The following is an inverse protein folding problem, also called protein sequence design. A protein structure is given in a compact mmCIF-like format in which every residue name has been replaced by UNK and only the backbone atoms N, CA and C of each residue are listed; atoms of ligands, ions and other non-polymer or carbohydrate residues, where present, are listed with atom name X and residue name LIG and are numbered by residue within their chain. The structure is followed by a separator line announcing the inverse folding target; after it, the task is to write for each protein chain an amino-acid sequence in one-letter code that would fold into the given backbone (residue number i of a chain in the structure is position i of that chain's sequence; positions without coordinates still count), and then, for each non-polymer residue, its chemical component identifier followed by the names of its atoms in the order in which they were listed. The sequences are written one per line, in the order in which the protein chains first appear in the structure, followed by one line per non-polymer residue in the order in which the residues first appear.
data_IF_863168899966
#
_entry.id   IF_863168899966
#
_cell.length_a   1.000
_cell.length_b   1.000
_cell.length_c   1.000
_cell.angle_alpha   90.00
_cell.angle_beta   90.00
_cell.angle_gamma   90.00
#
_symmetry.space_group_name_H-M   'P 1'
#
loop_
_entity.id
_entity.type
_entity.pdbx_description
1 polymer ?
#
# COMPACT_ATOMS: atom_id res chain seq x y z
N UNK A 1 12.23 5.37 23.21
CA UNK A 1 11.50 6.37 23.91
C UNK A 1 10.41 5.71 25.31
N UNK A 2 9.85 6.97 26.23
CA UNK A 2 8.74 6.47 26.90
C UNK A 2 7.61 6.30 26.03
N UNK A 3 7.07 5.54 26.20
CA UNK A 3 5.84 5.24 25.44
C UNK A 3 6.13 4.36 24.30
N UNK A 4 7.13 3.40 23.68
CA UNK A 4 7.74 2.25 23.08
C UNK A 4 7.06 1.56 23.24
N UNK A 5 6.83 0.02 22.52
CA UNK A 5 6.39 -1.19 23.03
C UNK A 5 7.37 -1.73 21.83
N UNK A 6 8.12 -2.73 22.73
CA UNK A 6 8.75 -4.02 21.73
C UNK A 6 7.74 -5.07 21.95
N UNK A 7 8.21 -5.74 20.51
CA UNK A 7 8.24 -7.10 20.40
C UNK A 7 8.91 -8.11 20.39
N UNK A 8 9.23 -9.07 21.13
CA UNK A 8 10.05 -10.06 21.16
C UNK A 8 10.24 -11.14 20.61
N UNK A 9 10.43 -11.72 19.83
CA UNK A 9 10.15 -12.55 19.01
C UNK A 9 11.68 -13.57 19.27
N UNK A 10 11.08 -14.86 19.71
CA UNK A 10 12.22 -15.99 19.84
C UNK A 10 11.63 -17.46 20.04
N UNK A 11 11.52 -18.26 19.23
CA UNK A 11 11.18 -19.97 19.77
C UNK A 11 11.48 -20.60 20.74
N UNK A 12 13.22 -20.75 21.21
CA UNK A 12 13.32 -20.90 23.10
C UNK A 12 12.91 -19.66 23.92
N UNK A 13 12.69 -18.63 23.71
CA UNK A 13 12.65 -17.53 24.43
C UNK A 13 14.49 -17.60 25.31
N UNK A 14 15.06 -17.60 24.85
CA UNK A 14 16.48 -17.67 25.51
C UNK A 14 17.66 -17.38 24.20
N UNK A 15 17.46 -16.34 23.60
CA UNK A 15 17.84 -15.96 22.31
C UNK A 15 18.95 -14.92 23.10
N UNK A 16 20.35 -15.53 23.01
CA UNK A 16 21.00 -14.25 23.69
C UNK A 16 20.93 -12.91 23.28
N UNK A 17 21.33 -12.48 22.42
CA UNK A 17 20.99 -11.42 21.66
C UNK A 17 19.59 -10.22 22.43
N UNK A 18 18.55 -10.90 22.48
CA UNK A 18 17.64 -10.96 23.05
C UNK A 18 17.63 -10.19 24.45
N UNK A 19 18.03 -11.50 25.02
CA UNK A 19 18.28 -11.48 26.55
C UNK A 19 19.55 -10.75 27.15
N UNK A 20 20.19 -10.24 26.51
CA UNK A 20 21.61 -9.05 26.89
C UNK A 20 20.58 -7.51 26.94
N UNK A 21 19.82 -7.46 26.15
CA UNK A 21 19.03 -6.30 26.01
C UNK A 21 17.95 -6.20 27.05
N UNK A 22 17.30 -7.01 27.69
CA UNK A 22 16.34 -6.63 28.97
C UNK A 22 17.24 -6.42 29.63
N UNK A 23 17.73 -5.91 30.23
CA UNK A 23 18.50 -4.53 31.32
C UNK A 23 18.18 -3.78 31.16
N UNK A 24 18.49 -3.50 30.04
CA UNK A 24 18.39 -1.66 29.59
C UNK A 24 17.33 -1.26 29.11
N UNK A 25 16.23 -2.30 28.10
CA UNK A 25 14.89 -1.93 28.33
C UNK A 25 14.11 -1.59 29.33
N UNK A 26 14.20 -2.61 30.44
CA UNK A 26 13.51 -2.40 31.91
C UNK A 26 13.85 -0.85 32.62
N UNK A 27 15.29 -0.86 32.58
CA UNK A 27 15.60 0.42 33.08
C UNK A 27 14.92 1.29 31.85
N UNK A 28 15.05 1.58 30.51
CA UNK A 28 14.55 2.26 30.24
C UNK A 28 12.50 2.65 30.34
N UNK A 29 12.18 1.89 30.94
CA UNK A 29 10.85 1.32 31.08
C UNK A 29 9.98 1.16 29.90
N UNK A 30 10.53 0.33 28.91
CA UNK A 30 10.25 -0.04 27.65
C UNK A 30 9.11 -1.29 28.21
N UNK A 31 7.81 -1.07 27.03
CA UNK A 31 7.14 -2.33 27.74
C UNK A 31 7.49 -3.54 26.32
N UNK A 32 7.71 -5.02 27.14
CA UNK A 32 7.77 -5.82 26.34
C UNK A 32 6.76 -6.83 25.71
N UNK A 33 6.28 -7.05 24.77
CA UNK A 33 5.40 -8.08 24.64
C UNK A 33 6.29 -9.71 24.01
N UNK A 34 6.28 -10.56 24.35
CA UNK A 34 7.28 -11.35 23.97
C UNK A 34 5.95 -12.33 23.16
N UNK A 35 6.89 -13.20 22.28
CA UNK A 35 6.29 -14.36 21.58
C UNK A 35 7.57 -15.42 21.67
N UNK A 36 6.86 -16.66 22.41
CA UNK A 36 8.20 -17.67 22.87
C UNK A 36 7.43 -18.53 22.91
N UNK A 37 8.21 -19.94 22.40
CA UNK A 37 7.22 -21.47 22.87
C UNK A 37 6.98 -22.07 24.29
N UNK A 38 7.83 -21.32 24.84
CA UNK A 38 7.62 -21.40 26.52
C UNK A 38 7.35 -20.10 27.57
N UNK A 39 6.41 -20.37 28.16
CA UNK A 39 5.95 -19.26 29.09
C UNK A 39 7.34 -18.93 30.10
N UNK A 40 7.67 -19.71 30.45
CA UNK A 40 8.95 -19.78 31.67
C UNK A 40 10.27 -19.60 31.19
N UNK A 41 10.56 -19.14 30.00
CA UNK A 41 11.51 -18.67 29.51
C UNK A 41 12.08 -17.23 29.90
N UNK A 42 13.41 -16.72 29.74
CA UNK A 42 13.98 -16.02 30.36
C UNK A 42 13.46 -14.43 29.27
N UNK A 43 13.01 -14.86 28.07
CA UNK A 43 12.62 -13.47 27.50
C UNK A 43 10.64 -13.28 27.78
N UNK A 44 9.60 -14.47 28.04
CA UNK A 44 8.95 -14.70 28.68
C UNK A 44 8.59 -14.01 29.92
N UNK A 45 9.42 -14.18 30.76
CA UNK A 45 9.08 -13.74 32.43
C UNK A 45 9.83 -12.57 32.48
N UNK A 46 10.79 -12.08 31.59
CA UNK A 46 11.19 -10.52 31.71
C UNK A 46 9.93 -9.29 30.88
N UNK A 47 9.07 -10.04 29.79
CA UNK A 47 8.20 -9.52 29.53
C UNK A 47 7.03 -9.03 30.17
N UNK A 48 6.10 -7.84 29.61
CA UNK A 48 4.70 -7.74 30.77
C UNK A 48 3.64 -8.43 30.11
N UNK A 49 3.86 -8.97 28.97
CA UNK A 49 2.99 -9.82 28.28
C UNK A 49 3.23 -10.87 27.05
N UNK A 50 2.78 -12.07 27.11
CA UNK A 50 3.64 -13.35 26.55
C UNK A 50 2.43 -13.77 25.95
N UNK A 51 2.78 -14.13 24.99
CA UNK A 51 1.95 -15.16 23.55
C UNK A 51 2.54 -16.18 23.13
N UNK A 52 1.99 -17.86 23.84
CA UNK A 52 2.65 -18.99 23.34
C UNK A 52 2.27 -19.44 22.07
N UNK A 53 3.64 -19.70 21.59
CA UNK A 53 3.66 -20.21 19.89
C UNK A 53 4.38 -21.43 19.70
N UNK A 54 3.89 -22.29 20.22
CA UNK A 54 4.10 -23.75 19.68
C UNK A 54 3.83 -24.68 18.51
N UNK A 55 4.96 -25.15 18.31
CA UNK A 55 4.88 -26.26 16.94
C UNK A 55 5.43 -27.57 17.16
N UNK A 56 4.72 -28.44 17.11
CA UNK A 56 4.79 -30.33 17.15
C UNK A 56 6.44 -30.08 16.36
N UNK A 57 6.29 -29.71 15.36
CA UNK A 57 7.93 -30.60 14.50
C UNK A 57 8.20 -29.27 13.68
N UNK A 58 9.20 -28.71 13.17
CA UNK A 58 9.59 -28.12 11.55
C UNK A 58 9.34 -28.80 10.18
N UNK A 59 9.12 -28.01 9.63
CA UNK A 59 8.79 -28.59 8.28
C UNK A 59 10.04 -29.03 7.26
N UNK A 60 11.16 -28.30 8.20
CA UNK A 60 12.81 -29.12 7.83
C UNK A 60 13.02 -31.08 7.94
N UNK A 61 13.25 -31.48 7.06
CA UNK A 61 13.87 -33.16 7.05
C UNK A 61 14.40 -33.23 8.18
N UNK A 62 15.25 -32.66 9.06
CA UNK A 62 15.93 -32.95 9.99
C UNK A 62 15.38 -32.21 11.69
N UNK A 63 14.10 -31.64 11.34
CA UNK A 63 13.53 -30.71 12.27
C UNK A 63 14.85 -29.61 12.98
N UNK A 64 15.62 -29.17 12.22
CA UNK A 64 16.94 -28.30 12.41
C UNK A 64 16.31 -27.11 12.05
N UNK A 65 15.95 -26.50 10.75
CA UNK A 65 15.83 -25.33 10.43
C UNK A 65 14.90 -24.83 11.20
N UNK A 66 14.52 -23.50 11.12
CA UNK A 66 13.02 -22.81 11.79
C UNK A 66 11.93 -22.19 10.09
N UNK A 67 11.33 -23.28 9.99
CA UNK A 67 10.35 -23.65 9.14
C UNK A 67 8.70 -23.10 9.40
N UNK A 68 7.96 -24.19 10.38
CA UNK A 68 6.89 -24.18 11.32
C UNK A 68 6.45 -23.15 11.83
N UNK A 69 7.78 -22.85 12.61
CA UNK A 69 7.42 -22.04 14.05
C UNK A 69 8.00 -19.92 13.26
N UNK A 70 8.60 -20.21 12.67
CA UNK A 70 8.64 -18.74 12.02
C UNK A 70 7.06 -18.10 11.07
N UNK A 71 6.72 -19.68 10.43
CA UNK A 71 5.62 -19.35 9.59
C UNK A 71 4.36 -18.94 10.62
N UNK A 72 4.57 -19.72 11.93
CA UNK A 72 3.26 -19.59 12.86
C UNK A 72 3.52 -18.50 12.88
N UNK A 73 4.85 -17.69 13.73
CA UNK A 73 4.97 -16.57 14.67
C UNK A 73 4.58 -15.21 13.32
N UNK A 74 4.85 -15.29 11.79
CA UNK A 74 4.60 -14.33 10.97
C UNK A 74 3.09 -14.63 10.69
N UNK A 75 1.90 -15.78 11.21
CA UNK A 75 0.57 -15.37 10.81
C UNK A 75 0.14 -14.82 12.28
N UNK A 76 0.41 -14.91 13.40
CA UNK A 76 0.19 -14.39 14.74
C UNK A 76 0.72 -13.11 14.28
N UNK A 77 1.99 -12.39 14.16
CA UNK A 77 2.02 -10.89 13.86
C UNK A 77 0.67 -10.28 12.49
N UNK A 78 0.78 -10.91 11.53
CA UNK A 78 -0.69 -10.36 10.87
C UNK A 78 -1.51 -10.47 11.44
N UNK A 79 -1.97 -11.21 12.29
CA UNK A 79 -3.00 -11.04 13.44
C UNK A 79 -3.09 -10.08 13.81
N UNK A 80 -1.87 -9.71 14.83
CA UNK A 80 -1.92 -8.69 15.61
C UNK A 80 -2.22 -7.27 14.75
N UNK A 81 -1.32 -7.51 13.59
CA UNK A 81 -1.51 -5.93 13.17
C UNK A 81 -2.95 -5.54 12.65
N UNK A 82 -3.81 -6.87 11.98
CA UNK A 82 -5.33 -6.54 11.11
C UNK A 82 -5.86 -6.46 12.78
N UNK A 83 -5.78 -6.86 13.79
CA UNK A 83 -6.70 -6.45 14.97
C UNK A 83 -6.60 -5.14 15.51
N UNK A 84 -4.96 -4.73 15.07
CA UNK A 84 -4.91 -3.11 15.92
C UNK A 84 -5.59 -2.16 14.67
N UNK A 85 -5.45 -2.59 13.48
CA UNK A 85 -5.92 -1.85 12.35
C UNK A 85 -7.64 -1.91 12.45
N UNK A 86 -8.43 -2.75 12.56
CA UNK A 86 -9.82 -3.26 13.54
C UNK A 86 -10.14 -2.09 14.57
N UNK A 87 -9.04 -1.82 15.59
CA UNK A 87 -9.00 -1.00 16.43
C UNK A 87 -8.91 0.17 16.66
N UNK A 88 -7.43 0.55 15.52
CA UNK A 88 -7.46 1.50 15.15
C UNK A 88 -8.75 2.80 14.56
N UNK A 89 -9.47 2.10 13.86
CA UNK A 89 -10.16 2.10 12.97
C UNK A 89 -9.63 2.39 11.53
N UNK A 90 -8.76 2.05 11.50
CA UNK A 90 -7.59 2.62 10.23
C UNK A 90 -8.63 2.07 8.68
N UNK A 91 -8.36 3.44 7.90
CA UNK A 91 -9.27 3.70 6.80
C UNK A 91 -8.14 3.54 5.97
N UNK A 92 -8.93 3.22 4.68
CA UNK A 92 -7.64 3.21 3.28
C UNK A 92 -7.49 4.41 3.15
N UNK A 93 -7.49 5.60 3.59
CA UNK A 93 -7.35 6.72 3.42
C UNK A 93 -6.18 7.25 4.17
N UNK A 94 -6.11 6.52 5.36
CA UNK A 94 -4.56 6.32 6.05
C UNK A 94 -3.66 5.44 5.97
N UNK A 95 -4.34 4.16 5.00
CA UNK A 95 -3.16 3.71 4.36
C UNK A 95 -2.45 4.11 3.12
N UNK A 96 -3.10 5.04 2.20
CA UNK A 96 -2.58 6.10 1.29
C UNK A 96 -1.85 7.50 1.53
N UNK A 97 -2.36 7.98 2.79
CA UNK A 97 -1.10 8.76 3.41
C UNK A 97 0.19 7.88 4.13
N UNK A 98 0.38 6.74 4.82
CA UNK A 98 1.29 6.44 4.65
C UNK A 98 2.20 5.77 3.65
N UNK A 99 1.53 5.46 2.56
CA UNK A 99 2.26 4.80 1.28
C UNK A 99 1.84 5.67 -0.21
N UNK A 100 2.36 7.21 0.16
CA UNK A 100 1.84 7.50 -0.89
C UNK A 100 2.27 7.61 -2.28
N UNK A 101 3.29 7.11 -2.47
CA UNK A 101 4.42 6.25 -3.43
C UNK A 101 4.22 4.69 -4.18
N UNK A 102 3.25 4.34 -3.73
CA UNK A 102 2.62 2.80 -3.98
C UNK A 102 1.32 3.27 -4.90
N UNK A 103 1.78 1.93 -5.91
CA UNK A 103 0.10 2.14 -6.69
C UNK A 103 -1.04 2.01 -6.38
N UNK A 104 -1.22 1.28 -4.99
CA UNK A 104 -2.37 1.31 -3.90
C UNK A 104 -2.94 2.45 -3.46
N UNK A 105 -1.58 2.96 -2.86
CA UNK A 105 -1.51 4.63 -2.28
C UNK A 105 -1.83 5.67 -3.28
N UNK A 106 -1.59 5.77 -4.35
CA UNK A 106 -2.11 7.10 -5.51
C UNK A 106 -3.34 6.80 -6.34
N UNK A 107 -3.84 5.28 -6.26
CA UNK A 107 -4.96 5.11 -6.74
C UNK A 107 -6.38 5.77 -5.63
N UNK A 108 -5.63 5.68 -4.84
CA UNK A 108 -6.97 6.11 -3.32
C UNK A 108 -7.06 7.86 -2.80
N UNK A 109 -6.06 8.32 -3.79
CA UNK A 109 -5.68 10.00 -3.23
C UNK A 109 -5.76 10.87 -4.81
N UNK A 110 -5.32 10.38 -6.28
CA UNK A 110 -5.36 10.99 -7.06
C UNK A 110 -6.85 11.20 -7.57
N UNK A 111 -6.93 13.05 -7.68
CA UNK A 111 -8.24 13.37 -8.37
C UNK A 111 -7.87 13.42 -9.54
N UNK A 112 -8.52 13.70 -10.65
CA UNK A 112 -8.87 14.17 -11.80
C UNK A 112 -7.92 15.28 -12.06
N UNK A 113 -7.82 16.32 -11.05
CA UNK A 113 -7.03 17.56 -11.58
C UNK A 113 -5.60 17.58 -11.49
N UNK A 114 -5.35 16.05 -10.56
CA UNK A 114 -3.57 16.13 -10.50
C UNK A 114 -3.22 14.90 -11.64
N UNK A 115 -4.24 14.67 -12.63
CA UNK A 115 -3.58 13.83 -14.13
C UNK A 115 -4.34 14.49 -15.63
N UNK A 116 -5.48 15.72 -15.41
CA UNK A 116 -5.78 16.10 -16.24
C UNK A 116 -4.91 16.92 -17.47
N UNK A 117 -5.39 17.01 -17.96
CA UNK A 117 -4.58 17.67 -19.58
C UNK A 117 -5.09 19.28 -18.95
N UNK A 118 -4.84 19.95 -18.65
CA UNK A 118 -5.39 22.10 -18.79
C UNK A 118 -5.47 22.15 -19.95
N UNK A 119 -6.80 23.00 -20.04
CA UNK A 119 -7.39 22.96 -21.63
C UNK A 119 -6.69 24.04 -22.59
N UNK A 120 -5.66 24.57 -21.87
CA UNK A 120 -4.68 25.24 -22.77
C UNK A 120 -3.52 24.29 -23.70
N UNK A 121 -3.40 22.98 -23.07
CA UNK A 121 -2.77 22.02 -23.57
C UNK A 121 -3.40 21.25 -24.45
N UNK A 122 -4.77 21.12 -24.74
CA UNK A 122 -5.90 20.30 -25.29
C UNK A 122 -5.65 20.65 -26.84
N UNK A 123 -6.02 19.67 -27.88
CA UNK A 123 -6.39 19.95 -28.78
C UNK A 123 -7.71 20.29 -29.25
N UNK A 124 -7.89 21.94 -29.60
CA UNK A 124 -9.44 22.36 -29.95
C UNK A 124 -8.90 22.47 -31.35
N UNK A 125 -10.59 22.19 -32.00
CA UNK A 125 -10.99 22.77 -32.69
C UNK A 125 -12.56 23.13 -33.40
N UNK A 126 -12.41 24.10 -34.27
CA UNK A 126 -13.59 24.38 -34.33
C UNK A 126 -14.59 23.22 -35.59
N UNK A 127 -16.24 23.76 -35.46
CA UNK A 127 -16.86 22.69 -36.08
C UNK A 127 -16.96 22.54 -37.34
N UNK A 128 -16.67 23.36 -37.87
CA UNK A 128 -16.26 23.46 -39.42
C UNK A 128 -14.94 23.19 -39.73
N UNK A 129 -14.21 22.73 -39.14
CA UNK A 129 -12.97 22.50 -39.07
C UNK A 129 -12.71 20.92 -40.14
N UNK A 130 -11.77 20.83 -40.85
CA UNK A 130 -11.74 19.81 -41.64
C UNK A 130 -10.91 18.28 -40.40
N UNK A 131 -11.75 17.16 -40.94
CA UNK A 131 -11.13 15.90 -40.12
C UNK A 131 -9.80 15.99 -40.28
N UNK A 132 -9.49 15.65 -41.32
CA UNK A 132 -7.46 15.63 -41.25
C UNK A 132 -6.78 16.94 -40.50
N UNK A 133 -7.28 18.01 -40.40
CA UNK A 133 -6.45 18.97 -39.84
C UNK A 133 -6.34 18.83 -37.99
N UNK A 134 -7.71 18.43 -37.88
CA UNK A 134 -7.55 17.87 -36.44
C UNK A 134 -7.34 16.70 -35.55
N UNK A 135 -7.39 15.81 -36.71
CA UNK A 135 -6.43 14.83 -36.91
C UNK A 135 -4.99 14.29 -36.38
N UNK A 136 -4.32 15.76 -37.12
CA UNK A 136 -2.95 16.34 -37.23
C UNK A 136 -2.80 16.79 -35.67
N UNK A 137 -3.60 17.88 -35.17
CA UNK A 137 -3.18 17.85 -34.02
C UNK A 137 -3.70 17.15 -32.70
N UNK A 138 -4.57 16.44 -32.71
CA UNK A 138 -4.82 15.27 -32.03
C UNK A 138 -3.55 14.32 -32.04
N UNK A 139 -2.74 14.23 -32.93
CA UNK A 139 -1.52 13.75 -33.01
C UNK A 139 -0.27 14.36 -32.46
N UNK A 140 -0.29 15.34 -33.16
CA UNK A 140 0.77 16.53 -32.22
C UNK A 140 0.58 16.27 -30.69
N UNK A 141 -0.38 16.49 -30.07
CA UNK A 141 -0.42 16.79 -28.87
C UNK A 141 -1.02 15.57 -27.94
N UNK A 142 -0.43 14.60 -29.12
CA UNK A 142 -0.52 12.39 -28.15
C UNK A 142 -2.03 12.50 -27.06
N UNK A 143 -3.06 13.34 -27.44
CA UNK A 143 -4.21 13.09 -26.78
C UNK A 143 -5.29 12.25 -27.91
N UNK A 144 -6.01 11.55 -27.08
CA UNK A 144 -7.17 10.51 -28.37
C UNK A 144 -7.95 11.16 -28.91
N UNK A 145 -8.33 12.81 -28.64
CA UNK A 145 -9.56 13.42 -28.87
C UNK A 145 -9.45 15.00 -28.94
N UNK A 146 -9.99 15.54 -29.49
CA UNK A 146 -10.24 17.18 -29.66
C UNK A 146 -11.57 18.05 -29.04
N UNK A 147 -11.22 18.81 -28.32
CA UNK A 147 -12.14 19.64 -27.62
C UNK A 147 -12.52 20.23 -28.88
N UNK A 148 -14.26 20.58 -29.15
CA UNK A 148 -14.38 21.93 -30.18
C UNK A 148 -15.66 22.77 -29.56
N UNK A 149 -14.67 23.99 -30.50
CA UNK A 149 -15.11 25.32 -29.57
C UNK A 149 -16.26 25.62 -30.49
N UNK A 150 -17.48 26.84 -29.86
CA UNK A 150 -18.14 27.28 -30.61
C UNK A 150 -18.08 28.59 -30.72
N UNK A 151 -18.58 29.22 -31.21
CA UNK A 151 -18.61 30.88 -31.70
C UNK A 151 -18.31 31.71 -30.25
N UNK A 152 -18.88 31.28 -28.96
CA UNK A 152 -18.73 32.10 -27.31
C UNK A 152 -17.36 31.84 -27.09
N UNK A 153 -16.37 30.74 -27.70
CA UNK A 153 -15.48 30.01 -26.76
C UNK A 153 -16.12 29.53 -25.55
N UNK A 154 -17.03 28.30 -26.07
CA UNK A 154 -17.21 27.64 -25.09
C UNK A 154 -17.19 25.96 -25.52
N UNK A 155 -16.98 24.82 -24.78
CA UNK A 155 -16.54 24.06 -25.53
C UNK A 155 -18.25 23.14 -25.84
N UNK A 156 -18.18 23.09 -27.29
CA UNK A 156 -19.89 22.67 -27.64
C UNK A 156 -20.03 20.97 -27.60
N UNK A 157 -18.52 20.44 -27.83
CA UNK A 157 -18.58 18.88 -28.17
C UNK A 157 -16.77 18.88 -27.92
N UNK A 158 -16.93 17.14 -28.02
CA UNK A 158 -15.57 16.34 -28.46
C UNK A 158 -15.61 15.65 -29.79
N UNK A 159 -14.49 15.66 -30.35
CA UNK A 159 -14.36 14.87 -30.92
C UNK A 159 -13.08 13.72 -31.08
N UNK A 160 -13.26 12.01 -30.71
CA UNK A 160 -12.11 11.19 -30.88
C UNK A 160 -11.97 10.50 -31.91
N UNK A 161 -10.33 9.88 -31.66
CA UNK A 161 -10.10 8.43 -32.57
C UNK A 161 -11.49 7.22 -32.74
N UNK A 162 -12.13 7.27 -31.50
CA UNK A 162 -13.62 6.28 -31.45
C UNK A 162 -14.66 6.54 -32.64
N UNK A 163 -14.41 8.22 -32.50
CA UNK A 163 -15.82 9.00 -33.60
C UNK A 163 -15.01 8.60 -34.99
N UNK A 164 -14.45 8.75 -35.40
CA UNK A 164 -13.48 8.69 -36.40
C UNK A 164 -13.35 7.23 -37.09
N UNK A 165 -13.15 6.32 -36.53
CA UNK A 165 -13.17 4.72 -36.31
C UNK A 165 -14.75 4.31 -36.68
N UNK A 166 -15.77 5.23 -35.60
CA UNK A 166 -17.03 4.03 -36.15
C UNK A 166 -17.91 4.90 -37.17
N UNK A 167 -17.36 6.15 -37.92
CA UNK A 167 -17.57 6.93 -39.25
C UNK A 167 -16.60 6.01 -40.19
N UNK A 168 -15.59 5.67 -40.07
CA UNK A 168 -14.98 5.10 -41.01
C UNK A 168 -15.34 3.71 -41.53
N UNK A 169 -15.81 2.86 -40.70
CA UNK A 169 -16.07 1.70 -40.78
C UNK A 169 -17.70 1.19 -40.48
N UNK A 170 -18.72 2.08 -40.71
CA UNK A 170 -19.74 1.41 -40.69
C UNK A 170 -20.39 2.23 -41.74
N UNK A 171 -19.34 2.83 -42.62
CA UNK A 171 -19.60 3.15 -43.79
C UNK A 171 -19.19 2.21 -45.22
#
# INVERSE_FOLDING_TARGET
SKGDLIFALSKSGESKEICDLLPALKNSKIKIISITESETSTIALASNAHLTVRVNKEACPNDLAPTSSTTLMLALGDSIAVSLLKAKKFTSKDFAKTHPGGKLGRKLILKVSDIMVPIKNAPIAQKDDMVKKVMIEISKKKQGFALIEGKDKKIIGIFSDGDLRSCLLYT
#
